data_IF_203295364047
#
_entry.id   IF_203295364047
#
_cell.length_a   1.000
_cell.length_b   1.000
_cell.length_c   1.000
_cell.angle_alpha   90.00
_cell.angle_beta   90.00
_cell.angle_gamma   90.00
#
_symmetry.space_group_name_H-M   'P 1'
#
loop_
_entity.id
_entity.type
_entity.pdbx_description
1 polymer ?
#
# COMPACT_ATOMS: atom_id res chain seq x y z
N UNK A 1 -27.45 -11.08 -7.03
CA UNK A 1 -25.63 -11.87 -7.07
C UNK A 1 -24.26 -10.41 -6.30
N UNK A 2 -23.89 -9.57 -6.77
CA UNK A 2 -23.32 -8.41 -6.89
C UNK A 2 -23.32 -7.99 -4.87
N UNK A 3 -24.33 -8.11 -4.65
CA UNK A 3 -24.60 -7.62 -2.95
C UNK A 3 -23.83 -8.59 -2.18
N UNK A 4 -23.77 -10.03 -2.26
CA UNK A 4 -23.53 -10.70 -1.42
C UNK A 4 -21.85 -10.81 -1.53
N UNK A 5 -21.01 -9.91 -2.56
CA UNK A 5 -19.59 -9.84 -2.77
C UNK A 5 -19.21 -8.87 -1.86
N UNK A 6 -20.13 -7.71 -2.23
CA UNK A 6 -19.48 -6.47 -2.16
C UNK A 6 -19.79 -6.21 -0.01
N UNK A 7 -20.76 -7.35 0.32
CA UNK A 7 -21.20 -7.51 1.76
C UNK A 7 -19.94 -8.24 2.50
N UNK A 8 -19.21 -9.26 1.88
CA UNK A 8 -18.50 -9.87 2.24
C UNK A 8 -17.04 -8.66 2.30
N UNK A 9 -16.50 -8.42 0.92
CA UNK A 9 -15.47 -7.64 0.81
C UNK A 9 -15.37 -6.39 2.29
N UNK A 10 -16.77 -5.36 2.90
CA UNK A 10 -16.38 -4.59 3.57
C UNK A 10 -16.41 -5.13 4.85
N UNK A 11 -17.07 -6.72 5.59
CA UNK A 11 -16.89 -7.17 6.47
C UNK A 11 -15.44 -7.98 6.55
N UNK A 12 -14.37 -7.81 5.53
CA UNK A 12 -13.38 -8.89 5.43
C UNK A 12 -12.30 -7.69 5.93
N UNK A 13 -12.48 -6.56 5.19
CA UNK A 13 -11.77 -5.28 4.91
C UNK A 13 -12.05 -4.42 6.64
N UNK A 14 -13.09 -4.77 7.23
CA UNK A 14 -13.13 -4.45 8.99
C UNK A 14 -12.53 -5.10 10.01
N UNK A 15 -12.04 -6.83 9.49
CA UNK A 15 -11.77 -7.08 10.10
C UNK A 15 -9.88 -7.01 10.33
N UNK A 16 -9.39 -6.45 8.90
CA UNK A 16 -7.98 -6.16 8.48
C UNK A 16 -7.24 -4.66 9.67
N UNK A 17 -6.09 -4.75 9.67
CA UNK A 17 -5.86 -3.16 10.32
C UNK A 17 -5.99 -2.32 9.14
N UNK A 18 -5.67 -1.16 9.30
CA UNK A 18 -5.39 -0.16 8.86
C UNK A 18 -4.53 -0.25 7.57
N UNK A 19 -3.25 -0.66 8.13
CA UNK A 19 -2.47 -1.11 7.04
C UNK A 19 -2.21 -2.40 6.32
N UNK A 20 -3.74 -3.32 6.63
CA UNK A 20 -3.47 -4.20 5.72
C UNK A 20 -4.19 -3.58 4.34
N UNK A 21 -5.04 -3.03 4.66
CA UNK A 21 -6.51 -2.62 4.08
C UNK A 21 -5.32 -1.11 3.44
N UNK A 22 -4.52 -0.38 3.34
CA UNK A 22 -3.73 0.33 2.92
C UNK A 22 -2.73 -0.56 2.06
N UNK A 23 -2.40 -1.65 2.11
CA UNK A 23 -1.69 -2.52 1.39
C UNK A 23 -1.79 -3.18 0.15
N UNK A 24 -3.28 -3.66 0.38
CA UNK A 24 -4.56 -3.84 -0.65
C UNK A 24 -4.47 -2.89 -1.32
N UNK A 25 -5.15 -1.83 -1.08
CA UNK A 25 -5.30 -0.55 -1.77
C UNK A 25 -4.07 -0.36 -2.88
N UNK A 26 -2.94 0.03 -2.38
CA UNK A 26 -1.90 0.16 -3.15
C UNK A 26 -1.66 -0.67 -4.14
N UNK A 27 -1.69 -2.33 -4.02
CA UNK A 27 -1.70 -3.28 -4.70
C UNK A 27 -3.04 -3.36 -5.87
N UNK A 28 -4.35 -3.23 -5.67
CA UNK A 28 -5.34 -2.88 -6.37
C UNK A 28 -4.94 -1.49 -7.50
N UNK A 29 -4.74 -0.55 -7.00
CA UNK A 29 -4.33 0.58 -7.94
C UNK A 29 -3.53 0.71 -8.66
N UNK A 30 -2.16 -0.43 -8.36
CA UNK A 30 -1.17 -0.81 -9.00
C UNK A 30 -1.25 -1.99 -10.71
N UNK A 31 -2.25 -2.97 -9.84
CA UNK A 31 -2.92 -3.68 -10.89
C UNK A 31 -3.89 -2.73 -11.82
N UNK A 32 -4.55 -1.89 -11.58
CA UNK A 32 -5.76 -1.21 -12.64
C UNK A 32 -4.93 0.14 -13.28
N UNK A 33 -3.24 0.51 -12.48
CA UNK A 33 -2.13 1.26 -13.71
C UNK A 33 -2.00 -0.13 -15.07
N UNK A 34 -1.97 -0.67 -14.47
CA UNK A 34 -0.81 -1.79 -15.06
C UNK A 34 -1.65 -2.36 -16.60
N UNK A 35 -3.52 -2.47 -15.89
CA UNK A 35 -4.73 -2.68 -17.06
C UNK A 35 -4.92 -1.22 -17.50
N UNK A 36 -4.11 0.05 -17.61
CA UNK A 36 -4.66 1.46 -18.02
C UNK A 36 -4.23 1.46 -19.36
N UNK A 37 -5.06 2.09 -20.03
CA UNK A 37 -5.12 2.38 -21.47
C UNK A 37 -4.74 3.76 -21.82
N UNK A 38 -4.77 4.94 -20.85
CA UNK A 38 -4.16 6.28 -20.60
C UNK A 38 -3.29 6.51 -19.47
N UNK A 39 -2.27 7.42 -20.02
CA UNK A 39 -0.91 7.75 -19.12
C UNK A 39 -1.29 8.35 -18.20
N UNK A 40 -2.73 9.01 -18.15
CA UNK A 40 -2.60 10.26 -17.27
C UNK A 40 -3.32 9.32 -16.04
N UNK A 41 -4.52 8.07 -16.88
CA UNK A 41 -4.92 7.87 -15.71
C UNK A 41 -3.96 6.94 -14.86
N UNK A 42 -2.97 6.82 -16.03
CA UNK A 42 -1.63 5.15 -14.84
C UNK A 42 -0.85 6.23 -14.34
N UNK A 43 -0.65 7.13 -14.51
CA UNK A 43 -0.15 8.11 -13.29
C UNK A 43 -0.31 8.24 -12.00
N UNK A 44 -1.85 8.45 -12.42
CA UNK A 44 -2.86 9.25 -11.08
C UNK A 44 -3.30 7.95 -10.13
N UNK A 45 -3.53 6.82 -10.66
CA UNK A 45 -3.16 5.29 -10.15
C UNK A 45 -2.06 5.22 -9.37
N UNK A 46 -0.61 5.85 -10.12
CA UNK A 46 0.37 5.17 -9.67
C UNK A 46 0.57 5.85 -7.89
N UNK A 47 0.41 6.94 -8.00
CA UNK A 47 0.89 8.23 -7.34
C UNK A 47 -0.72 7.69 -6.01
N UNK A 48 -1.61 7.20 -6.34
CA UNK A 48 -2.66 6.74 -5.09
C UNK A 48 -1.90 5.65 -4.77
N UNK A 49 -1.37 4.80 -5.02
CA UNK A 49 -0.83 3.76 -4.50
C UNK A 49 0.65 4.04 -4.09
N UNK A 50 1.57 4.63 -4.41
CA UNK A 50 2.50 5.60 -3.48
C UNK A 50 1.85 6.26 -2.18
N UNK A 51 0.91 6.99 -2.44
CA UNK A 51 0.11 7.52 -1.16
C UNK A 51 -0.35 6.55 0.10
N UNK A 52 -0.68 5.63 -0.78
CA UNK A 52 -0.85 4.12 0.21
C UNK A 52 -0.11 3.44 0.87
N UNK A 53 0.45 3.24 0.16
CA UNK A 53 2.09 2.90 0.75
C UNK A 53 2.56 3.76 2.03
N UNK A 54 2.86 5.28 1.55
CA UNK A 54 3.44 5.55 2.56
C UNK A 54 2.45 6.06 4.05
N UNK A 55 1.17 6.33 4.01
CA UNK A 55 0.52 6.14 4.80
C UNK A 55 0.05 4.99 5.57
N UNK A 56 0.56 3.95 4.86
CA UNK A 56 0.68 2.17 5.68
C UNK A 56 1.83 2.16 6.60
N UNK A 57 2.83 2.88 6.35
CA UNK A 57 4.50 3.11 6.39
C UNK A 57 3.92 3.62 7.71
N UNK A 58 3.56 5.12 8.13
CA UNK A 58 3.04 5.44 9.04
C UNK A 58 2.21 5.00 10.48
N UNK A 59 1.39 4.76 9.91
CA UNK A 59 0.28 3.81 10.61
C UNK A 59 1.65 2.41 11.38
N UNK A 60 2.13 1.62 10.32
CA UNK A 60 2.54 0.78 11.01
C UNK A 60 3.34 1.57 12.09
N UNK A 61 4.64 2.22 11.86
CA UNK A 61 5.37 3.11 12.63
C UNK A 61 4.95 3.55 14.18
N UNK A 62 3.64 3.91 14.02
CA UNK A 62 2.95 4.83 14.79
C UNK A 62 2.00 3.75 15.94
N UNK A 63 2.09 2.39 15.61
CA UNK A 63 1.46 1.65 15.91
C UNK A 63 2.59 0.16 16.38
N UNK A 64 3.92 0.28 15.93
CA UNK A 64 4.69 -0.48 16.78
C UNK A 64 4.66 -1.86 16.07
N UNK A 65 3.89 -2.10 14.98
CA UNK A 65 3.91 -3.51 14.25
C UNK A 65 5.38 -3.22 13.37
N UNK A 66 5.96 -4.53 13.08
CA UNK A 66 6.89 -4.44 12.71
C UNK A 66 6.52 -4.75 11.09
N UNK A 67 7.78 -4.24 10.30
CA UNK A 67 7.65 -4.02 8.64
C UNK A 67 7.86 -5.57 8.25
N UNK A 68 7.16 -6.41 7.56
CA UNK A 68 7.31 -7.47 6.88
C UNK A 68 8.73 -6.77 5.90
N UNK A 69 9.48 -7.42 5.59
CA UNK A 69 10.42 -7.29 4.83
C UNK A 69 10.11 -6.89 3.37
N UNK A 70 10.66 -5.56 3.09
CA UNK A 70 10.20 -5.36 1.79
C UNK A 70 11.70 -6.45 0.94
N UNK A 71 11.38 -6.33 0.06
CA UNK A 71 12.46 -7.27 -1.14
C UNK A 71 13.66 -6.49 -1.12
N UNK A 72 15.05 -6.68 -0.90
CA UNK A 72 15.56 -5.57 -0.72
C UNK A 72 16.29 -5.02 -2.15
N UNK A 73 15.67 -3.14 -2.57
CA UNK A 73 15.86 -2.57 -3.02
C UNK A 73 17.09 -1.80 -2.18
N UNK A 74 18.49 -2.14 -2.67
CA UNK A 74 19.66 -1.28 -1.79
C UNK A 74 19.43 0.09 -1.90
N UNK A 75 18.83 1.06 -0.60
CA UNK A 75 19.36 2.19 -0.73
C UNK A 75 20.74 2.45 0.24
N UNK A 76 22.27 1.94 -0.42
CA UNK A 76 23.03 2.46 0.63
C UNK A 76 23.09 3.68 0.47
N UNK A 77 22.84 4.57 1.99
CA UNK A 77 23.39 5.16 3.01
C UNK A 77 23.67 4.97 4.03
N UNK A 78 25.18 4.71 4.39
CA UNK A 78 25.15 4.36 5.45
C UNK A 78 26.21 6.09 6.28
N UNK A 79 24.95 6.31 7.35
CA UNK A 79 25.60 7.28 8.59
C UNK A 79 26.56 7.15 8.63
N UNK A 80 27.37 8.52 8.24
CA UNK A 80 28.71 8.69 8.75
C UNK A 80 28.66 8.69 10.55
N UNK A 81 29.21 7.87 11.37
CA UNK A 81 29.44 8.09 12.73
C UNK A 81 29.87 9.00 13.21
N UNK A 82 29.39 9.40 14.60
CA UNK A 82 29.81 10.59 15.07
C UNK A 82 31.43 10.48 15.44
N UNK A 83 31.72 11.53 15.39
CA UNK A 83 32.59 12.30 16.34
C UNK A 83 32.81 13.76 16.64
#
# INVERSE_FOLDING_TARGET
MADVANKRRRRFMHTMSLTERLRVAAELARERADDAADEVHREMLLKKAVAAENVAQIESFLTGRPRPPAHATTLQNARPSKK
#
